data_IF_018193639543
#
_entry.id   IF_018193639543
#
_cell.length_a   1.000
_cell.length_b   1.000
_cell.length_c   1.000
_cell.angle_alpha   90.00
_cell.angle_beta   90.00
_cell.angle_gamma   90.00
#
_symmetry.space_group_name_H-M   'P 1'
#
loop_
_entity.id
_entity.type
_entity.pdbx_description
1 polymer ?
#
# COMPACT_ATOMS: atom_id res chain seq x y z
N UNK A 1 1.15 15.77 -14.43
CA UNK A 1 -0.20 15.02 -15.17
C UNK A 1 -0.17 13.86 -15.87
N UNK A 2 1.04 13.47 -17.03
CA UNK A 2 0.58 12.09 -17.83
C UNK A 2 0.91 11.40 -17.00
N UNK A 3 1.81 10.96 -16.00
CA UNK A 3 2.19 9.58 -15.50
C UNK A 3 0.89 9.32 -15.01
N UNK A 4 -0.55 10.13 -13.90
CA UNK A 4 -1.70 9.43 -13.36
C UNK A 4 -2.24 8.71 -14.75
N UNK A 5 -2.20 9.92 -15.47
CA UNK A 5 -3.27 9.31 -16.69
C UNK A 5 -2.76 8.03 -17.61
N UNK A 6 -1.35 7.82 -17.81
CA UNK A 6 -1.09 7.02 -18.30
C UNK A 6 -1.37 5.53 -17.24
N UNK A 7 -0.96 5.70 -15.97
CA UNK A 7 -1.11 4.60 -15.21
C UNK A 7 -2.67 4.17 -14.91
N UNK A 8 -4.08 5.27 -14.73
CA UNK A 8 -5.09 5.24 -14.62
C UNK A 8 -5.28 4.70 -16.40
N UNK A 9 -4.80 4.23 -17.42
CA UNK A 9 -5.74 3.77 -18.34
C UNK A 9 -4.91 2.81 -18.42
N UNK A 10 -3.99 2.13 -17.93
CA UNK A 10 -3.10 0.46 -17.74
C UNK A 10 -3.76 0.30 -16.81
N UNK A 11 -4.20 0.93 -15.49
CA UNK A 11 -4.94 -0.09 -14.41
C UNK A 11 -6.79 -0.69 -15.34
N UNK A 12 -7.06 0.38 -16.12
CA UNK A 12 -8.26 0.25 -16.66
C UNK A 12 -8.44 -1.07 -17.62
N UNK A 13 -7.13 -1.53 -18.54
CA UNK A 13 -6.52 -2.67 -19.11
C UNK A 13 -6.59 -3.78 -17.94
N UNK A 14 -6.20 -3.36 -17.05
CA UNK A 14 -5.27 -4.70 -15.80
C UNK A 14 -6.05 -3.98 -14.11
N UNK A 15 -6.93 -4.34 -14.18
CA UNK A 15 -7.68 -3.65 -12.73
C UNK A 15 -6.96 -4.58 -11.68
N UNK A 16 -6.21 -5.68 -11.90
CA UNK A 16 -5.50 -6.35 -10.79
C UNK A 16 -4.41 -6.28 -10.65
N UNK A 17 -3.72 -5.46 -11.26
CA UNK A 17 -2.56 -5.01 -11.58
C UNK A 17 -1.92 -4.67 -9.96
N UNK A 18 -1.55 -4.66 -9.09
CA UNK A 18 -0.85 -4.35 -8.23
C UNK A 18 0.00 -3.01 -8.42
N UNK A 19 1.17 -3.79 -9.15
CA UNK A 19 2.19 -3.00 -9.46
C UNK A 19 1.38 -1.65 -10.25
N UNK A 20 0.84 -1.47 -11.18
CA UNK A 20 -0.06 -0.56 -11.52
C UNK A 20 -0.51 0.83 -10.79
N UNK A 21 -1.27 -0.24 -10.05
CA UNK A 21 -1.84 0.69 -8.66
C UNK A 21 -1.10 1.18 -7.73
N UNK A 22 0.15 0.78 -7.55
CA UNK A 22 0.74 1.18 -6.70
C UNK A 22 1.68 2.40 -7.35
N UNK A 23 2.04 2.10 -8.46
CA UNK A 23 2.67 3.53 -9.23
C UNK A 23 1.94 4.41 -9.63
N UNK A 24 0.48 4.22 -9.51
CA UNK A 24 -0.49 5.08 -9.73
C UNK A 24 -0.30 5.87 -8.33
N UNK A 25 -0.79 5.43 -7.14
CA UNK A 25 -0.38 6.09 -5.83
C UNK A 25 0.52 6.92 -5.71
N UNK A 26 2.04 6.47 -5.95
CA UNK A 26 2.96 7.15 -5.49
C UNK A 26 2.83 8.39 -6.60
N UNK A 27 2.28 8.37 -8.18
CA UNK A 27 2.16 9.41 -8.82
C UNK A 27 0.93 10.19 -8.37
N UNK A 28 0.02 10.01 -7.53
CA UNK A 28 -0.67 11.02 -7.03
C UNK A 28 -0.17 11.67 -5.56
N UNK A 29 0.58 10.77 -4.38
CA UNK A 29 1.74 11.09 -3.53
C UNK A 29 2.78 12.36 -4.25
N UNK A 30 3.53 11.68 -5.31
CA UNK A 30 4.35 12.99 -5.78
C UNK A 30 3.58 14.30 -6.51
N UNK A 31 2.36 14.47 -6.85
CA UNK A 31 1.04 15.71 -6.76
C UNK A 31 0.51 15.94 -5.83
N UNK A 32 0.92 15.59 -4.38
CA UNK A 32 0.56 16.01 -3.30
C UNK A 32 -1.16 15.94 -3.07
N UNK A 33 -1.81 14.69 -4.24
CA UNK A 33 -3.10 14.00 -3.93
C UNK A 33 -2.57 12.90 -2.92
N UNK A 34 -2.74 13.43 -2.04
CA UNK A 34 -2.26 11.74 -0.83
C UNK A 34 -3.89 10.99 -0.57
N UNK A 35 -4.75 11.98 -0.63
CA UNK A 35 -6.17 11.18 -0.94
C UNK A 35 -6.71 10.35 -2.03
N UNK A 36 -6.25 10.92 -2.82
CA UNK A 36 -6.54 9.74 -4.25
C UNK A 36 -5.34 8.69 -3.61
N UNK A 37 -4.20 8.89 -3.97
CA UNK A 37 -2.96 7.91 -3.70
C UNK A 37 -4.00 6.70 -2.80
N UNK A 38 -4.27 6.88 -1.43
CA UNK A 38 -5.12 6.14 -0.57
C UNK A 38 -6.53 5.48 -1.30
N UNK A 39 -6.84 6.23 -1.68
CA UNK A 39 -7.78 5.82 -2.65
C UNK A 39 -7.78 4.31 -3.42
N UNK A 40 -6.83 4.52 -4.89
CA UNK A 40 -6.43 3.77 -5.31
C UNK A 40 -6.13 2.42 -4.67
N UNK A 41 -5.39 2.59 -3.64
CA UNK A 41 -4.81 1.44 -3.28
C UNK A 41 -5.88 0.39 -2.29
N UNK A 42 -6.87 1.27 -1.63
CA UNK A 42 -7.52 0.70 -1.10
C UNK A 42 -8.78 -0.04 -1.99
N UNK A 43 -9.12 0.45 -3.72
CA UNK A 43 -9.31 -0.09 -4.36
C UNK A 43 -8.59 -1.52 -5.20
N UNK A 44 -7.69 -0.82 -4.89
CA UNK A 44 -6.58 -2.27 -5.14
C UNK A 44 -6.70 -3.53 -4.27
N UNK A 45 -6.71 -3.14 -3.43
CA UNK A 45 -7.02 -4.14 -1.88
C UNK A 45 -8.29 -4.62 -2.10
N UNK A 46 -8.94 -4.29 -2.61
CA UNK A 46 -10.89 -4.67 -2.53
C UNK A 46 -10.91 -5.76 -3.48
N UNK A 47 -10.13 -5.45 -4.71
CA UNK A 47 -10.20 -6.32 -5.97
C UNK A 47 -9.07 -7.70 -5.56
N UNK A 48 -8.21 -7.39 -5.00
CA UNK A 48 -7.19 -8.79 -4.36
C UNK A 48 -7.98 -9.46 -3.49
N UNK A 49 -8.70 -8.78 -2.34
CA UNK A 49 -9.05 -9.62 -1.36
C UNK A 49 -10.38 -10.28 -1.97
N UNK A 50 -11.27 -9.57 -3.11
CA UNK A 50 -12.05 -10.58 -3.59
C UNK A 50 -11.40 -11.79 -3.94
N UNK A 51 -10.07 -11.92 -4.85
CA UNK A 51 -9.27 -13.46 -5.18
C UNK A 51 -8.95 -13.92 -4.31
N UNK A 52 -8.95 -15.36 -4.62
CA UNK A 52 -9.05 -16.59 -3.81
C UNK A 52 -7.68 -17.22 -4.50
N UNK A 53 -6.37 -17.40 -3.52
CA UNK A 53 -4.98 -17.78 -4.00
C UNK A 53 -4.14 -17.20 -2.60
N UNK A 54 -3.16 -18.34 -2.41
CA UNK A 54 -2.11 -17.56 -2.21
C UNK A 54 -1.37 -16.77 -2.45
N UNK A 55 -1.26 -16.43 -3.83
CA UNK A 55 -0.58 -15.18 -4.58
C UNK A 55 -1.76 -14.32 -4.03
N UNK A 56 -2.87 -13.95 -4.16
CA UNK A 56 -3.31 -13.06 -4.09
C UNK A 56 -3.49 -12.35 -2.46
N UNK A 57 -2.92 -13.36 -1.22
CA UNK A 57 -3.05 -12.74 0.27
C UNK A 57 -1.68 -12.21 0.10
N UNK A 58 -0.83 -12.26 -0.38
CA UNK A 58 0.74 -12.02 -0.89
C UNK A 58 0.52 -10.28 -1.28
N UNK A 59 0.00 -10.58 -2.47
CA UNK A 59 -0.75 -9.69 -3.24
C UNK A 59 -1.12 -8.21 -2.36
N UNK A 60 -2.19 -9.00 -1.71
CA UNK A 60 -2.94 -7.82 -0.64
C UNK A 60 -2.23 -7.45 0.15
N UNK A 61 -1.00 -8.20 0.99
CA UNK A 61 0.11 -7.42 1.38
C UNK A 61 0.80 -6.56 1.23
N UNK A 62 1.59 -6.80 -0.07
CA UNK A 62 2.10 -5.68 -0.40
C UNK A 62 1.31 -4.28 -0.23
N UNK A 63 -0.25 -4.13 -0.87
CA UNK A 63 -0.53 -2.96 -1.11
C UNK A 63 -0.88 -2.53 -0.08
N UNK A 64 -1.29 -3.68 1.17
CA UNK A 64 -1.47 -2.59 2.76
C UNK A 64 -0.32 -2.32 2.74
N UNK A 65 0.64 -2.69 2.79
CA UNK A 65 2.15 -2.14 3.31
C UNK A 65 2.36 -0.88 2.07
N UNK A 66 2.13 -0.56 1.73
CA UNK A 66 2.28 0.40 0.47
C UNK A 66 1.17 1.84 1.03
N UNK A 67 0.34 1.36 1.51
CA UNK A 67 -0.89 2.20 1.92
C UNK A 67 -0.80 2.87 3.24
N UNK A 68 0.14 1.56 4.41
CA UNK A 68 0.66 2.56 5.27
C UNK A 68 1.49 2.95 5.30
N UNK A 69 2.50 3.33 4.15
CA UNK A 69 3.71 3.97 4.08
C UNK A 69 2.52 5.34 3.46
N UNK A 70 2.22 5.19 2.50
CA UNK A 70 1.42 6.65 2.14
C UNK A 70 0.54 7.19 2.78
N UNK A 71 0.00 6.72 3.70
CA UNK A 71 -0.73 7.17 4.90
C UNK A 71 0.33 7.69 6.28
N UNK A 72 1.34 7.26 6.34
CA UNK A 72 2.29 7.94 6.88
C UNK A 72 3.02 9.15 6.39
N UNK A 73 3.06 9.22 5.04
CA UNK A 73 3.58 10.05 4.48
C UNK A 73 2.22 11.01 4.18
N UNK A 74 1.33 11.05 4.00
CA UNK A 74 0.18 11.80 3.78
C UNK A 74 -0.21 12.47 5.01
N UNK A 75 0.77 12.25 5.97
CA UNK A 75 -0.07 13.22 7.53
C UNK A 75 -0.81 12.27 8.56
N UNK A 76 -1.64 11.19 7.89
CA UNK A 76 -2.50 10.11 8.49
C UNK A 76 -1.45 8.97 9.50
N UNK A 77 -0.30 9.36 9.75
CA UNK A 77 0.70 8.83 10.68
C UNK A 77 0.14 7.56 11.40
N UNK A 78 -1.01 7.98 12.28
CA UNK A 78 -1.85 7.11 13.38
C UNK A 78 -2.09 6.04 12.93
N UNK A 79 -2.93 6.29 11.76
CA UNK A 79 -4.14 5.46 11.08
C UNK A 79 -2.47 4.48 10.44
N UNK A 80 -1.53 4.99 9.12
CA UNK A 80 -0.51 4.56 8.82
C UNK A 80 0.27 3.91 9.53
N UNK A 81 0.50 3.74 11.10
CA UNK A 81 1.25 3.19 11.50
C UNK A 81 0.53 1.98 12.48
N UNK A 82 -1.01 2.33 12.85
CA UNK A 82 -1.93 1.03 12.82
C UNK A 82 -2.29 -0.08 11.94
N UNK A 83 -2.08 0.31 10.69
CA UNK A 83 -2.34 -0.24 9.68
C UNK A 83 -1.33 -1.43 9.37
N UNK A 84 -0.27 -1.01 9.35
CA UNK A 84 1.19 -1.59 9.68
C UNK A 84 0.97 -2.67 10.31
N UNK A 85 1.13 -1.97 11.59
CA UNK A 85 1.16 -2.68 13.27
C UNK A 85 0.03 -4.03 13.16
N UNK A 86 -1.02 -3.81 12.52
CA UNK A 86 -1.96 -4.81 12.29
C UNK A 86 -1.53 -5.66 11.30
N UNK A 87 -0.68 -5.81 10.00
CA UNK A 87 -0.59 -6.22 9.06
C UNK A 87 0.92 -7.35 9.84
N UNK A 88 1.80 -6.53 10.37
CA UNK A 88 2.99 -6.81 11.26
C UNK A 88 2.47 -8.36 11.82
N UNK A 89 1.73 -7.60 12.92
CA UNK A 89 0.85 -8.51 14.06
C UNK A 89 0.13 -9.81 13.10
N UNK A 90 -0.33 -10.23 12.40
CA UNK A 90 -0.57 -11.17 11.51
C UNK A 90 0.33 -11.83 10.57
N UNK A 91 1.67 -11.11 10.16
CA UNK A 91 2.72 -11.55 9.43
C UNK A 91 3.43 -12.29 10.92
N UNK A 92 3.67 -11.58 12.44
CA UNK A 92 4.35 -11.98 13.56
C UNK A 92 4.10 -13.62 14.25
N UNK A 93 3.05 -14.16 12.86
CA UNK A 93 2.62 -15.78 12.52
C UNK A 93 3.68 -16.53 11.68
N UNK A 94 4.35 -15.45 10.85
CA UNK A 94 5.25 -15.91 9.77
C UNK A 94 6.52 -15.24 9.69
N UNK A 95 7.70 -15.19 10.85
CA UNK A 95 8.88 -15.44 11.05
C UNK A 95 10.07 -14.60 10.63
N UNK A 96 9.73 -14.05 9.80
CA UNK A 96 10.77 -13.31 8.59
C UNK A 96 11.08 -11.40 8.75
N UNK A 97 9.80 -11.00 9.37
CA UNK A 97 9.60 -9.46 9.16
C UNK A 97 10.03 -9.05 10.12
N UNK A 98 10.95 -9.22 11.19
CA UNK A 98 11.65 -8.21 12.01
C UNK A 98 12.69 -7.20 11.52
N UNK A 99 13.31 -7.41 10.62
CA UNK A 99 14.07 -6.52 10.06
C UNK A 99 13.76 -5.35 9.55
N UNK A 100 12.60 -5.11 8.71
CA UNK A 100 12.34 -4.30 8.08
C UNK A 100 11.31 -2.79 9.35
N UNK A 101 10.89 -3.97 9.78
CA UNK A 101 10.15 -3.45 11.37
C UNK A 101 11.40 -2.90 12.26
N UNK A 102 12.29 -3.09 12.37
CA UNK A 102 13.35 -2.30 13.08
C UNK A 102 13.73 -0.71 12.56
N UNK A 103 14.00 -1.45 11.19
CA UNK A 103 13.97 0.60 10.51
C UNK A 103 12.81 1.65 10.46
N UNK A 104 11.68 1.22 10.80
CA UNK A 104 10.31 1.83 10.75
C UNK A 104 10.19 2.84 12.34
N UNK A 105 10.42 1.55 13.05
CA UNK A 105 10.32 1.78 14.76
C UNK A 105 11.60 2.80 15.28
N UNK A 106 12.74 2.71 14.65
CA UNK A 106 13.53 3.70 14.89
C UNK A 106 13.60 4.93 14.30
N UNK A 107 12.82 5.28 13.10
CA UNK A 107 12.59 6.84 12.72
C UNK A 107 11.29 7.22 13.80
N UNK A 108 10.66 6.36 14.16
CA UNK A 108 9.22 6.57 15.59
C UNK A 108 9.86 6.93 16.73
N UNK A 109 11.24 6.98 16.90
CA UNK A 109 11.48 7.29 18.56
C UNK A 109 12.60 8.23 18.59
N UNK A 110 12.79 8.84 17.49
CA UNK A 110 13.38 10.26 17.32
C UNK A 110 12.26 11.38 16.89
#
# INVERSE_FOLDING_TARGET
DDACVLLERALKVEPSSVPIAIALAKAHMGSGDAAEAVTVLKDACSIQASKTGTTAADRLRTLKIELGRILFAGGARQEGGQLLTEILSQDMEKQDALEAYGEACVALRQ
#
